data_IF_304877896251
#
_entry.id   IF_304877896251
#
_cell.length_a   1.000
_cell.length_b   1.000
_cell.length_c   1.000
_cell.angle_alpha   90.00
_cell.angle_beta   90.00
_cell.angle_gamma   90.00
#
_symmetry.space_group_name_H-M   'P 1'
#
loop_
_entity.id
_entity.type
_entity.pdbx_description
1 polymer ?
#
# COMPACT_ATOMS: atom_id res chain seq x y z
N UNK A 1 -19.73 -1.93 21.05
CA UNK A 1 -20.04 -1.86 19.84
C UNK A 1 -19.92 -3.15 19.08
N UNK A 2 -20.79 -4.06 19.08
CA UNK A 2 -20.63 -5.27 18.48
C UNK A 2 -20.20 -5.32 17.16
N UNK A 3 -19.03 -6.22 16.60
CA UNK A 3 -18.45 -5.67 15.57
C UNK A 3 -19.40 -6.89 14.17
N UNK A 4 -20.31 -7.66 15.13
CA UNK A 4 -21.46 -8.51 14.08
C UNK A 4 -22.40 -7.98 14.47
N UNK A 5 -23.88 -8.00 14.08
CA UNK A 5 -25.24 -8.15 14.03
C UNK A 5 -25.52 -9.66 14.15
N UNK A 6 -26.56 -9.92 15.08
CA UNK A 6 -26.76 -10.88 15.54
C UNK A 6 -27.46 -11.44 14.05
N UNK A 7 -27.51 -12.63 13.29
CA UNK A 7 -28.32 -12.98 12.20
C UNK A 7 -29.92 -12.86 12.17
N UNK A 8 -30.48 -12.59 11.71
CA UNK A 8 -31.98 -12.72 11.80
C UNK A 8 -32.71 -13.70 12.02
N UNK A 9 -33.48 -14.26 12.81
CA UNK A 9 -33.85 -15.55 12.84
C UNK A 9 -34.49 -15.67 11.79
N UNK A 10 -34.64 -17.05 11.19
CA UNK A 10 -34.61 -17.93 9.73
C UNK A 10 -33.54 -17.48 8.67
N UNK A 11 -32.78 -16.96 8.84
CA UNK A 11 -31.98 -16.55 8.11
C UNK A 11 -30.18 -17.81 8.27
N UNK A 12 -29.34 -18.20 7.39
CA UNK A 12 -28.14 -18.69 7.99
C UNK A 12 -27.25 -18.20 6.88
N UNK A 13 -26.31 -17.70 7.34
CA UNK A 13 -25.13 -17.46 6.17
C UNK A 13 -23.83 -17.69 6.77
N UNK A 14 -22.54 -18.09 6.10
CA UNK A 14 -21.09 -17.91 6.70
C UNK A 14 -19.95 -16.58 7.15
N UNK A 15 -21.33 -15.83 6.34
CA UNK A 15 -20.06 -14.84 6.19
C UNK A 15 -19.58 -13.98 7.59
N UNK A 16 -18.08 -13.86 7.66
CA UNK A 16 -17.83 -12.62 8.94
C UNK A 16 -18.31 -11.70 8.74
N UNK A 17 -18.55 -10.15 7.84
CA UNK A 17 -19.34 -9.33 7.92
C UNK A 17 -20.46 -9.13 7.64
N UNK A 18 -21.53 -8.32 8.27
CA UNK A 18 -22.49 -8.61 7.73
C UNK A 18 -23.37 -6.88 7.93
N UNK A 19 -24.61 -6.88 7.45
CA UNK A 19 -25.39 -5.28 7.63
C UNK A 19 -25.61 -5.39 8.92
N UNK A 20 -26.44 -4.24 9.25
CA UNK A 20 -27.10 -4.11 11.01
C UNK A 20 -28.02 -4.94 10.36
N UNK A 21 -28.63 -5.10 9.40
CA UNK A 21 -29.68 -6.17 9.39
C UNK A 21 -29.70 -7.79 9.37
N UNK A 22 -27.88 -8.23 9.26
CA UNK A 22 -27.56 -9.39 9.90
C UNK A 22 -27.80 -10.12 8.28
N UNK A 23 -27.71 -9.24 6.98
CA UNK A 23 -27.19 -10.02 6.10
C UNK A 23 -25.85 -9.61 4.94
N UNK A 24 -25.51 -10.55 4.96
CA UNK A 24 -24.15 -10.47 4.12
C UNK A 24 -23.69 -8.87 3.65
N UNK A 25 -22.72 -8.62 4.04
CA UNK A 25 -21.88 -7.22 3.92
C UNK A 25 -21.62 -7.38 1.79
N UNK A 26 -21.95 -6.01 1.13
CA UNK A 26 -21.62 -5.88 -0.15
C UNK A 26 -20.37 -5.29 -0.49
N UNK A 27 -19.91 -5.26 -1.52
CA UNK A 27 -18.61 -4.34 -1.97
C UNK A 27 -18.63 -3.33 -2.01
N UNK A 28 -20.41 -2.97 -2.38
CA UNK A 28 -20.72 -1.61 -2.19
C UNK A 28 -20.82 -0.93 -0.74
N UNK A 29 -21.38 -1.97 -0.16
CA UNK A 29 -21.36 -0.97 1.24
C UNK A 29 -20.36 -1.16 1.73
N UNK A 30 -19.51 -1.80 1.77
CA UNK A 30 -17.49 -1.34 2.30
C UNK A 30 -17.80 -0.18 1.42
N UNK A 31 -17.57 0.26 0.42
CA UNK A 31 -16.85 1.12 -0.54
C UNK A 31 -17.39 2.20 0.51
N UNK A 32 -18.70 2.42 0.57
CA UNK A 32 -19.57 3.67 0.87
C UNK A 32 -19.20 3.98 2.78
N UNK A 33 -18.91 2.47 3.32
CA UNK A 33 -18.51 2.78 4.29
C UNK A 33 -17.46 3.05 4.98
N UNK A 34 -16.42 2.77 4.11
CA UNK A 34 -14.98 3.46 3.94
C UNK A 34 -14.92 5.02 3.38
N UNK A 35 -15.58 5.37 2.61
CA UNK A 35 -15.78 6.93 2.02
C UNK A 35 -16.60 7.71 3.05
N UNK A 36 -17.22 7.17 4.22
CA UNK A 36 -17.63 8.10 5.26
C UNK A 36 -16.53 7.94 6.66
N UNK A 37 -15.65 6.59 6.69
CA UNK A 37 -14.88 6.75 7.65
C UNK A 37 -13.51 7.55 6.95
N UNK A 38 -13.03 7.45 6.23
CA UNK A 38 -11.95 8.87 5.30
C UNK A 38 -12.51 9.75 5.87
N UNK A 39 -13.69 10.69 5.08
CA UNK A 39 -14.13 12.18 5.68
C UNK A 39 -14.43 11.91 7.05
N UNK A 40 -14.73 11.41 8.35
CA UNK A 40 -15.11 11.41 8.79
C UNK A 40 -13.64 12.23 10.03
N UNK A 41 -12.66 11.44 9.74
CA UNK A 41 -10.84 11.58 10.04
C UNK A 41 -11.08 13.17 9.40
N UNK A 42 -11.39 13.63 8.36
CA UNK A 42 -11.11 14.59 7.72
C UNK A 42 -10.13 14.74 6.73
N UNK A 43 -10.08 13.62 6.11
CA UNK A 43 -9.19 13.26 4.77
C UNK A 43 -10.56 13.25 3.21
N UNK A 44 -9.43 13.81 2.90
CA UNK A 44 -10.39 13.46 1.44
C UNK A 44 -10.40 11.84 0.74
N UNK A 45 -11.45 11.77 -0.01
CA UNK A 45 -11.81 10.49 -0.55
C UNK A 45 -11.67 10.07 -1.90
N UNK A 46 -10.18 9.98 -2.36
CA UNK A 46 -9.91 9.94 -3.61
C UNK A 46 -8.92 9.30 -4.05
N UNK A 47 -8.97 8.90 -5.24
CA UNK A 47 -7.55 8.42 -5.82
C UNK A 47 -6.28 8.80 -5.35
N UNK A 48 -6.25 10.06 -5.87
CA UNK A 48 -5.21 11.16 -5.25
C UNK A 48 -4.67 10.78 -4.58
N UNK A 49 -5.24 11.09 -3.22
CA UNK A 49 -5.53 11.29 -2.22
C UNK A 49 -5.00 9.93 -1.45
N UNK A 50 -5.28 8.77 -2.01
CA UNK A 50 -4.41 7.13 -1.94
C UNK A 50 -5.63 6.84 -0.54
N UNK A 51 -6.75 7.05 -0.23
CA UNK A 51 -7.68 6.77 0.41
C UNK A 51 -8.80 5.77 0.11
N UNK A 52 -8.53 5.81 -0.84
CA UNK A 52 -9.27 3.97 -1.49
C UNK A 52 -8.86 2.91 -0.98
N UNK A 53 -9.69 1.98 -1.44
CA UNK A 53 -9.69 0.49 -0.98
C UNK A 53 -8.52 0.28 -1.88
N UNK A 54 -8.67 0.97 -3.19
CA UNK A 54 -7.35 0.16 -4.22
C UNK A 54 -5.86 0.48 -3.92
N UNK A 55 -6.02 2.01 -3.17
CA UNK A 55 -4.33 2.87 -3.03
C UNK A 55 -4.11 1.86 -2.08
N UNK A 56 -5.01 1.40 -0.93
CA UNK A 56 -4.63 0.50 0.19
C UNK A 56 -4.09 -0.87 0.05
N UNK A 57 -4.11 -1.38 -1.06
CA UNK A 57 -3.63 -2.30 -1.63
C UNK A 57 -2.12 -2.07 -2.55
N UNK A 58 -2.28 -0.84 -3.13
CA UNK A 58 -0.95 -0.82 -3.40
C UNK A 58 0.13 -0.45 -2.62
N UNK A 59 -0.63 0.52 -1.17
CA UNK A 59 0.35 0.55 -0.38
C UNK A 59 0.42 -0.88 0.47
N UNK A 60 -0.23 -1.76 0.78
CA UNK A 60 0.53 -3.68 1.07
C UNK A 60 1.39 -3.50 0.40
N UNK A 61 1.40 -3.56 -0.88
CA UNK A 61 2.13 -4.51 -1.89
C UNK A 61 3.61 -3.73 -1.89
N UNK A 62 3.65 -2.35 -1.75
CA UNK A 62 4.71 -1.41 -1.43
C UNK A 62 5.39 -1.93 0.16
N UNK A 63 4.41 -1.91 0.87
CA UNK A 63 5.25 -1.98 1.65
C UNK A 63 6.13 -3.60 2.33
N UNK A 64 5.02 -4.61 1.70
CA UNK A 64 5.81 -5.89 1.15
C UNK A 64 7.03 -6.06 0.88
N UNK A 65 7.26 -5.04 -0.25
CA UNK A 65 8.13 -5.21 -1.45
C UNK A 65 9.57 -4.45 -0.87
N UNK A 66 8.93 -2.70 -0.23
CA UNK A 66 9.89 -2.16 0.82
C UNK A 66 10.53 -2.87 2.09
N UNK A 67 9.95 -4.10 2.66
CA UNK A 67 10.49 -4.96 3.58
C UNK A 67 11.03 -5.91 3.17
N UNK A 68 11.78 -6.08 1.91
CA UNK A 68 12.45 -6.74 1.46
C UNK A 68 11.59 -8.16 1.13
N UNK A 69 10.27 -8.33 1.00
CA UNK A 69 9.22 -9.62 0.95
C UNK A 69 9.66 -10.46 -0.27
N UNK A 70 10.15 -11.70 -0.57
CA UNK A 70 10.32 -12.25 -1.79
C UNK A 70 8.84 -12.35 -2.75
N UNK A 71 8.95 -11.89 -4.04
CA UNK A 71 7.88 -11.32 -5.10
C UNK A 71 7.60 -12.72 -4.94
N UNK A 72 7.91 -13.69 -5.25
CA UNK A 72 6.67 -15.16 -5.02
C UNK A 72 5.88 -15.17 -4.00
N UNK A 73 6.41 -14.55 -2.40
CA UNK A 73 5.46 -14.24 -1.53
C UNK A 73 4.24 -13.47 -1.34
N UNK A 74 4.99 -12.13 -2.03
CA UNK A 74 4.35 -10.76 -2.10
C UNK A 74 3.07 -11.63 -2.98
N UNK A 75 3.65 -12.00 -4.59
CA UNK A 75 2.38 -12.78 -5.31
C UNK A 75 1.29 -13.66 -4.53
N UNK A 76 1.78 -14.66 -3.68
CA UNK A 76 0.21 -15.14 -2.93
C UNK A 76 -0.26 -14.56 -1.99
N UNK A 77 0.86 -13.56 -0.88
CA UNK A 77 0.03 -12.66 0.37
C UNK A 77 -0.86 -11.52 -0.88
N UNK A 78 -0.92 -10.86 -2.03
CA UNK A 78 -1.80 -10.16 -2.85
C UNK A 78 -2.80 -10.79 -3.57
N UNK A 79 -2.83 -12.36 -3.77
CA UNK A 79 -3.62 -13.46 -4.22
C UNK A 79 -3.85 -12.84 -5.79
N UNK A 80 -2.15 -12.72 -6.77
CA UNK A 80 -1.87 -11.92 -7.47
C UNK A 80 -1.80 -13.79 -8.52
N UNK A 81 -2.60 -14.05 -9.90
CA UNK A 81 -2.26 -14.43 -10.67
C UNK A 81 -0.78 -15.23 -11.26
N UNK A 82 0.22 -13.93 -11.25
CA UNK A 82 1.40 -13.97 -11.82
C UNK A 82 2.47 -13.21 -11.06
N UNK A 83 3.55 -13.76 -11.35
CA UNK A 83 4.71 -12.28 -10.58
C UNK A 83 4.51 -11.46 -11.41
N UNK A 84 4.13 -11.50 -12.75
CA UNK A 84 4.13 -9.58 -13.60
C UNK A 84 2.80 -9.08 -13.48
N UNK A 85 1.68 -9.89 -12.93
CA UNK A 85 1.04 -8.96 -12.23
C UNK A 85 1.02 -8.12 -11.05
N UNK A 86 2.16 -8.33 -9.76
CA UNK A 86 2.26 -7.88 -9.41
C UNK A 86 3.23 -6.51 -9.64
N UNK A 87 3.63 -6.28 -10.56
CA UNK A 87 4.49 -4.76 -11.05
C UNK A 87 3.95 -3.53 -10.72
N UNK A 88 2.33 -3.64 -10.82
CA UNK A 88 1.85 -2.60 -10.38
C UNK A 88 2.23 -2.02 -9.67
N UNK A 89 1.61 -3.31 -8.11
CA UNK A 89 1.94 -2.92 -7.23
C UNK A 89 3.36 -2.81 -6.04
N UNK A 90 4.47 -3.13 -7.27
CA UNK A 90 5.99 -2.83 -6.40
C UNK A 90 6.54 -1.92 -7.13
N UNK A 91 5.88 -1.13 -8.39
CA UNK A 91 6.78 -0.10 -8.67
C UNK A 91 6.79 0.89 -7.79
N UNK A 92 8.27 1.25 -7.89
CA UNK A 92 8.97 2.25 -7.12
C UNK A 92 7.86 4.18 -7.69
N UNK A 93 7.36 4.78 -6.50
CA UNK A 93 6.50 5.84 -6.81
C UNK A 93 7.34 6.51 -7.53
N UNK A 94 7.00 7.22 -8.06
CA UNK A 94 7.83 8.92 -8.93
C UNK A 94 9.03 9.44 -7.98
N UNK A 95 8.29 9.99 -6.47
CA UNK A 95 8.93 10.51 -5.40
C UNK A 95 10.17 9.54 -5.05
N UNK A 96 9.63 8.27 -4.92
CA UNK A 96 10.88 7.44 -4.69
C UNK A 96 12.15 7.55 -5.66
N UNK A 97 11.80 7.27 -7.26
CA UNK A 97 12.96 7.55 -7.99
C UNK A 97 13.27 8.59 -8.02
N UNK A 98 12.92 9.69 -7.52
CA UNK A 98 13.27 10.90 -7.35
C UNK A 98 14.53 11.08 -5.77
N UNK A 99 14.25 10.59 -4.88
CA UNK A 99 14.72 10.08 -3.85
C UNK A 99 15.99 9.66 -4.22
N UNK A 100 15.83 8.58 -4.73
CA UNK A 100 17.24 7.71 -5.78
C UNK A 100 17.91 8.53 -5.97
N UNK A 101 17.76 9.10 -7.12
CA UNK A 101 18.22 10.01 -8.06
C UNK A 101 19.19 10.97 -7.16
N UNK A 102 18.78 11.65 -6.37
CA UNK A 102 18.93 12.64 -5.15
C UNK A 102 20.12 12.26 -4.46
N UNK A 103 19.89 10.92 -4.01
CA UNK A 103 20.90 10.18 -3.27
C UNK A 103 21.64 9.74 -3.92
N UNK A 104 21.71 9.44 -4.87
CA UNK A 104 22.65 8.71 -6.08
C UNK A 104 24.08 9.89 -6.26
N UNK A 105 23.11 11.31 -6.73
CA UNK A 105 23.90 12.46 -6.83
C UNK A 105 25.08 12.51 -5.71
N UNK A 106 24.36 12.85 -4.48
CA UNK A 106 24.82 13.28 -3.64
C UNK A 106 26.68 12.31 -3.16
N UNK A 107 26.06 10.73 -3.06
CA UNK A 107 27.14 9.76 -2.65
C UNK A 107 28.16 9.96 -4.28
N UNK A 108 27.72 10.83 -5.31
CA UNK A 108 29.10 10.99 -6.09
C UNK A 108 29.74 11.89 -6.32
N UNK A 109 29.25 13.67 -5.85
CA UNK A 109 29.44 14.46 -5.16
C UNK A 109 30.45 14.16 -3.88
N UNK A 110 30.12 13.07 -2.89
CA UNK A 110 31.19 12.67 -1.65
C UNK A 110 32.25 11.77 -2.43
N UNK A 111 32.21 10.93 -3.16
CA UNK A 111 32.87 9.88 -3.64
C UNK A 111 34.11 11.34 -4.25
N UNK A 112 33.61 11.82 -5.12
CA UNK A 112 34.49 12.64 -6.00
C UNK A 112 35.05 13.66 -5.00
N UNK A 113 34.91 14.28 -4.40
CA UNK A 113 35.72 15.01 -3.22
C UNK A 113 36.65 14.21 -2.27
N UNK A 114 36.38 13.06 -1.53
CA UNK A 114 37.14 12.23 -1.21
C UNK A 114 38.64 11.38 -2.33
N UNK A 115 38.07 11.96 -3.21
CA UNK A 115 39.19 11.24 -4.56
C UNK A 115 40.09 12.57 -4.57
N UNK A 116 39.59 13.79 -4.76
CA UNK A 116 40.58 15.29 -4.52
C UNK A 116 41.31 14.98 -3.59
N UNK A 117 40.44 14.93 -2.03
CA UNK A 117 41.96 15.39 -1.14
C UNK A 117 42.57 14.20 -0.63
N UNK A 118 42.75 13.08 -1.17
CA UNK A 118 43.45 12.17 -1.37
C UNK A 118 44.29 12.54 -2.22
N UNK A 119 44.54 12.76 -3.34
CA UNK A 119 45.51 13.51 -4.89
C UNK A 119 46.22 14.57 -3.67
N UNK A 120 45.72 15.43 -3.08
CA UNK A 120 46.16 16.68 -2.61
C UNK A 120 46.77 15.83 -1.50
N UNK A 121 46.80 15.35 -0.55
CA UNK A 121 47.60 14.96 0.27
C UNK A 121 48.81 13.52 -0.25
N UNK A 122 48.91 13.14 -1.12
CA UNK A 122 49.54 12.35 -1.67
C UNK A 122 50.77 13.27 -2.16
N UNK A 123 51.09 14.16 -2.35
CA UNK A 123 52.30 15.09 -2.88
C UNK A 123 52.84 15.60 -1.45
#
# INVERSE_FOLDING_TARGET
MYQRFPIKKGLEHPYALTSREGTPYTIKSYSESRKRAVKRIGLEYSKEACTTSHADRHRYGQNLAESGVPSIIIKTAMHHASIESQQIYTQPTEKKVRRQLKNAEQTALINSSINLQFLLEAK
#
